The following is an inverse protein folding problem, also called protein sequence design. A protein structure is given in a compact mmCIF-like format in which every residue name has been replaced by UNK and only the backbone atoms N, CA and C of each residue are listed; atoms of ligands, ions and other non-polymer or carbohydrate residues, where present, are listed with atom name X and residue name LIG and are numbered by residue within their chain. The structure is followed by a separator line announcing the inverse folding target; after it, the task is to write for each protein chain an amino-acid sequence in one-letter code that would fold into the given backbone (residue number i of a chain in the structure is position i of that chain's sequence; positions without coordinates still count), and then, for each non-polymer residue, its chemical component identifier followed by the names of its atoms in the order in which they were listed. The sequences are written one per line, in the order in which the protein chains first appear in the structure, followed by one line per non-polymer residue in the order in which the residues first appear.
data_IF_050387563772
#
_entry.id   IF_050387563772
#
_cell.length_a   1.000
_cell.length_b   1.000
_cell.length_c   1.000
_cell.angle_alpha   90.00
_cell.angle_beta   90.00
_cell.angle_gamma   90.00
#
_symmetry.space_group_name_H-M   'P 1'
#
loop_
_entity.id
_entity.type
_entity.pdbx_description
1 polymer ?
#
# COMPACT_ATOMS: atom_id res chain seq x y z
N UNK A 1 -4.32 -18.56 9.39
CA UNK A 1 -4.90 -17.57 8.46
C UNK A 1 -3.80 -17.34 7.28
N UNK A 2 -2.77 -17.52 7.04
CA UNK A 2 -2.27 -17.55 5.68
C UNK A 2 -2.83 -17.51 4.24
N UNK A 3 -4.27 -18.14 3.82
CA UNK A 3 -5.38 -18.12 3.08
C UNK A 3 -5.71 -16.57 3.31
N UNK A 4 -6.08 -16.13 4.23
CA UNK A 4 -7.14 -15.33 4.59
C UNK A 4 -6.05 -13.78 4.47
N UNK A 5 -4.70 -13.76 4.63
CA UNK A 5 -3.34 -12.65 4.00
C UNK A 5 -3.14 -12.64 3.21
N UNK A 6 -3.50 -13.81 2.21
CA UNK A 6 -3.40 -14.26 0.93
C UNK A 6 -4.22 -12.96 0.16
N UNK A 7 -5.97 -13.82 0.76
CA UNK A 7 -6.85 -12.95 0.05
C UNK A 7 -6.84 -11.53 -0.06
N UNK A 8 -5.99 -10.95 1.29
CA UNK A 8 -6.34 -9.74 1.49
C UNK A 8 -5.52 -9.12 0.54
N UNK A 9 -4.32 -9.68 0.30
CA UNK A 9 -3.22 -9.12 -0.71
C UNK A 9 -3.70 -8.96 -1.89
N UNK A 10 -4.82 -10.38 -2.58
CA UNK A 10 -5.37 -10.23 -3.81
C UNK A 10 -6.33 -8.94 -3.80
N UNK A 11 -7.14 -8.52 -2.60
CA UNK A 11 -8.01 -7.67 -2.66
C UNK A 11 -7.51 -5.86 -2.56
N UNK A 12 -6.25 -5.81 -1.58
CA UNK A 12 -5.34 -4.85 -1.70
C UNK A 12 -4.56 -3.98 -3.16
N UNK A 13 -4.14 -5.27 -3.98
CA UNK A 13 -4.24 -5.06 -5.38
C UNK A 13 -5.26 -4.54 -6.16
N UNK A 14 -6.14 -5.14 -6.25
CA UNK A 14 -7.43 -5.04 -6.64
C UNK A 14 -8.31 -4.36 -6.57
N UNK A 15 -8.57 -3.31 -5.39
CA UNK A 15 -9.23 -2.28 -5.43
C UNK A 15 -8.48 -0.89 -6.12
N UNK A 16 -7.02 -0.72 -5.24
CA UNK A 16 -6.04 0.39 -5.93
C UNK A 16 -5.93 0.49 -7.46
N UNK A 17 -5.70 -0.70 -7.81
CA UNK A 17 -5.85 -0.69 -9.53
C UNK A 17 -7.14 -0.57 -10.10
N UNK A 18 -7.97 -1.05 -9.67
CA UNK A 18 -9.42 -0.87 -10.24
C UNK A 18 -10.10 0.71 -10.31
N UNK A 19 -9.28 1.66 -8.89
CA UNK A 19 -9.96 2.81 -9.55
C UNK A 19 -9.00 3.90 -10.02
N UNK A 20 -7.23 3.32 -10.01
CA UNK A 20 -6.43 4.23 -10.83
C UNK A 20 -7.10 3.94 -12.31
N UNK A 21 -7.51 3.25 -12.76
CA UNK A 21 -7.76 2.66 -14.34
C UNK A 21 -8.61 3.03 -14.85
N UNK A 22 -9.71 3.01 -13.36
CA UNK A 22 -11.37 4.19 -13.83
C UNK A 22 -10.86 5.93 -13.68
N UNK A 23 -9.81 6.13 -12.73
CA UNK A 23 -9.38 7.72 -12.86
C UNK A 23 -8.76 7.87 -14.47
N UNK A 24 -7.75 7.10 -15.09
CA UNK A 24 -6.96 7.12 -15.87
C UNK A 24 -7.81 7.16 -17.20
N UNK A 25 -8.87 6.15 -17.48
CA UNK A 25 -10.03 6.70 -18.63
C UNK A 25 -10.74 7.23 -18.22
N UNK A 26 -11.12 8.38 -17.39
CA UNK A 26 -12.15 9.16 -17.23
C UNK A 26 -10.76 10.58 -17.66
N UNK A 27 -9.43 10.43 -17.52
CA UNK A 27 -8.51 11.82 -17.46
C UNK A 27 -7.70 11.11 -19.16
N UNK A 28 -7.90 10.67 -20.00
CA UNK A 28 -7.53 10.51 -21.04
C UNK A 28 -5.85 9.71 -20.97
N UNK A 29 -6.07 8.74 -20.10
CA UNK A 29 -4.71 8.30 -19.57
C UNK A 29 -3.52 9.06 -19.17
N UNK A 30 -3.93 10.46 -18.70
CA UNK A 30 -3.33 11.12 -17.90
C UNK A 30 -3.27 11.08 -16.65
N UNK A 31 -2.41 11.70 -15.66
CA UNK A 31 -2.80 11.31 -14.22
C UNK A 31 -2.56 12.58 -13.79
N UNK A 32 -2.96 13.72 -14.71
CA UNK A 32 -2.96 15.67 -14.55
C UNK A 32 -4.72 15.31 -13.65
N UNK A 33 -4.32 16.08 -12.44
CA UNK A 33 -5.68 16.62 -11.61
C UNK A 33 -5.34 15.09 -10.46
N UNK A 34 -4.98 14.08 -10.18
CA UNK A 34 -5.11 12.84 -9.52
C UNK A 34 -4.59 13.68 -8.00
N UNK A 35 -3.40 14.67 -7.58
CA UNK A 35 -3.11 14.64 -6.67
C UNK A 35 -4.38 16.08 -5.66
N UNK A 36 -5.01 16.60 -7.55
CA UNK A 36 -6.02 17.90 -6.52
C UNK A 36 -6.85 17.22 -6.18
N UNK A 37 -7.54 16.11 -6.56
CA UNK A 37 -8.33 14.97 -6.42
C UNK A 37 -8.09 14.30 -4.54
N UNK A 38 -7.62 13.97 -5.02
CA UNK A 38 -7.08 13.56 -3.43
C UNK A 38 -6.94 15.13 -2.46
N UNK A 39 -6.65 15.93 -2.66
CA UNK A 39 -6.64 16.84 -1.39
C UNK A 39 -8.09 18.20 -1.75
N UNK A 40 -8.78 17.59 -2.62
CA UNK A 40 -9.66 18.24 -2.99
C UNK A 40 -10.91 19.02 -1.49
N UNK A 41 -10.64 17.74 -0.95
CA UNK A 41 -12.13 18.83 0.45
C UNK A 41 -10.88 17.98 1.60
N UNK A 42 -11.67 18.68 2.67
CA UNK A 42 -10.90 18.13 4.09
C UNK A 42 -11.21 16.91 4.56
N UNK A 43 -12.43 16.22 4.22
CA UNK A 43 -12.53 14.63 4.50
C UNK A 43 -11.88 13.54 3.44
N UNK A 44 -11.67 13.86 2.35
CA UNK A 44 -10.36 12.94 1.99
C UNK A 44 -9.38 13.59 1.70
N UNK A 45 -8.74 14.55 2.11
CA UNK A 45 -7.20 15.42 3.04
C UNK A 45 -7.45 14.26 3.88
N UNK A 46 -8.30 13.76 5.01
CA UNK A 46 -8.23 13.65 6.37
C UNK A 46 -7.59 12.14 6.19
N UNK A 47 -8.29 11.35 5.50
CA UNK A 47 -8.26 10.01 5.01
C UNK A 47 -7.08 9.48 4.39
N UNK A 48 -6.69 10.58 3.06
CA UNK A 48 -5.49 10.62 2.88
C UNK A 48 -3.87 10.73 3.88
N UNK A 49 -4.23 11.85 4.41
CA UNK A 49 -3.34 11.94 5.92
C UNK A 49 -3.46 10.12 6.88
N UNK A 50 -4.31 10.11 6.73
CA UNK A 50 -4.37 8.73 7.95
C UNK A 50 -3.43 7.67 7.42
N UNK A 51 -3.84 7.38 6.04
CA UNK A 51 -2.80 6.37 5.28
C UNK A 51 -1.71 6.86 5.22
N UNK A 52 -1.22 8.11 5.09
CA UNK A 52 0.25 8.21 4.50
C UNK A 52 1.29 8.64 6.42
N UNK A 53 0.52 8.43 7.51
CA UNK A 53 0.97 8.37 7.99
C UNK A 53 1.05 6.93 8.59
N UNK A 54 -0.33 5.54 8.58
CA UNK A 54 -0.24 4.64 8.53
C UNK A 54 1.53 3.66 7.75
N UNK A 55 1.22 4.64 6.54
CA UNK A 55 2.30 3.97 5.37
C UNK A 55 3.97 4.28 6.12
N UNK A 56 4.08 5.37 6.67
CA UNK A 56 5.35 6.26 7.01
C UNK A 56 5.80 5.13 8.19
N UNK A 57 4.96 4.90 9.29
CA UNK A 57 5.03 3.97 10.14
C UNK A 57 5.48 2.77 10.01
N UNK A 58 4.46 2.22 8.80
CA UNK A 58 4.99 1.01 8.48
C UNK A 58 6.72 0.82 7.95
N UNK A 59 6.89 1.87 7.12
CA UNK A 59 7.95 2.12 6.26
C UNK A 59 9.54 1.87 7.65
N UNK A 60 9.01 2.93 8.78
CA UNK A 60 9.38 3.55 9.48
C UNK A 60 9.81 1.80 10.39
N UNK A 61 9.03 0.68 10.73
CA UNK A 61 8.96 -0.55 11.05
C UNK A 61 9.91 -1.96 10.28
N UNK A 62 9.36 -1.46 8.55
CA UNK A 62 10.52 -1.86 8.43
C UNK A 62 11.81 -1.53 8.01
N UNK A 63 12.50 -0.25 7.90
CA UNK A 63 13.64 0.12 8.53
C UNK A 63 14.25 -0.78 9.77
N UNK A 64 13.93 -1.05 10.22
CA UNK A 64 13.97 -1.02 11.71
C UNK A 64 14.55 -2.50 11.84
N UNK A 65 13.38 -3.30 10.89
CA UNK A 65 13.88 -4.54 10.95
C UNK A 65 14.70 -5.42 9.85
N UNK A 66 14.89 -4.30 8.86
CA UNK A 66 15.82 -4.64 7.71
C UNK A 66 17.66 -5.09 7.87
N UNK A 67 17.73 -3.84 9.10
CA UNK A 67 18.53 -3.79 10.01
C UNK A 67 19.32 -5.66 10.56
N UNK A 68 18.52 -6.21 10.78
CA UNK A 68 18.47 -7.79 11.29
C UNK A 68 18.38 -8.88 10.13
N UNK A 69 17.46 -8.71 9.16
CA UNK A 69 16.94 -9.66 7.64
C UNK A 69 16.91 -8.92 6.86
N UNK A 70 17.94 -8.40 5.68
CA UNK A 70 18.04 -7.70 4.72
C UNK A 70 16.64 -8.28 3.46
N UNK A 71 17.60 -9.15 3.35
CA UNK A 71 17.10 -10.22 2.19
C UNK A 71 15.12 -10.09 1.55
N UNK A 72 14.80 -10.47 2.55
CA UNK A 72 13.14 -10.44 2.67
C UNK A 72 12.85 -8.99 3.00
N UNK A 73 13.31 -8.24 3.14
CA UNK A 73 12.28 -7.19 3.83
C UNK A 73 12.14 -6.20 2.30
N UNK A 74 13.08 -5.84 0.90
CA UNK A 74 13.18 -5.48 -0.42
C UNK A 74 12.01 -5.53 -0.60
N UNK A 75 11.39 -6.65 -0.91
CA UNK A 75 10.14 -7.11 -1.32
C UNK A 75 9.03 -6.30 -0.42
N UNK A 76 8.60 -6.08 0.05
CA UNK A 76 7.29 -5.44 1.24
C UNK A 76 7.94 -3.45 0.66
N UNK A 77 9.12 -3.28 0.75
CA UNK A 77 9.79 -2.08 0.77
C UNK A 77 9.23 -1.99 -1.19
N UNK A 78 9.48 -2.47 -1.91
CA UNK A 78 8.63 -2.38 -3.33
C UNK A 78 7.07 -2.62 -3.36
N UNK A 79 6.77 -3.40 -2.78
CA UNK A 79 5.00 -3.43 -2.69
C UNK A 79 4.66 -2.17 -1.60
N UNK A 80 5.46 -1.52 -1.41
CA UNK A 80 4.39 -0.33 -0.19
C UNK A 80 4.88 0.39 -1.70
N UNK A 81 5.68 0.89 -2.80
CA UNK A 81 5.75 2.05 -3.03
C UNK A 81 4.87 1.50 -4.37
N UNK A 82 4.88 0.16 -5.53
CA UNK A 82 4.12 -0.21 -6.23
C UNK A 82 2.81 -0.10 -6.32
N UNK A 83 2.25 -0.62 -4.96
CA UNK A 83 1.15 -0.63 -5.10
C UNK A 83 0.23 0.20 -3.78
N UNK A 84 0.92 0.60 -2.64
CA UNK A 84 0.83 1.20 -2.01
C UNK A 84 0.65 -0.19 -0.33
N UNK A 85 0.01 0.74 0.41
CA UNK A 85 -0.10 -0.19 2.40
C UNK A 85 -0.84 -0.68 2.30
N UNK A 86 -1.78 -0.74 1.25
CA UNK A 86 -3.06 -1.83 1.56
C UNK A 86 -2.63 -3.46 0.77
N UNK A 87 -1.36 -3.44 0.21
CA UNK A 87 -0.97 -4.94 0.05
C UNK A 87 0.16 -5.16 0.62
N UNK A 88 1.66 -4.15 1.39
CA UNK A 88 2.63 -4.28 1.80
C UNK A 88 2.39 -4.73 3.28
N UNK A 89 1.22 -4.34 3.69
CA UNK A 89 1.17 -5.13 5.37
C UNK A 89 0.50 -6.17 5.31
N UNK A 90 -0.59 -6.77 4.24
CA UNK A 90 -0.79 -8.28 4.66
C UNK A 90 0.05 -9.33 4.06
N UNK A 91 0.60 -8.38 3.16
CA UNK A 91 2.05 -9.66 2.34
C UNK A 91 2.89 -9.64 3.73
N UNK A 92 3.69 -8.87 4.01
CA UNK A 92 4.04 -9.10 5.55
C UNK A 92 3.94 -9.81 6.68
N UNK A 93 2.38 -9.81 6.68
CA UNK A 93 1.94 -10.70 7.93
C UNK A 93 1.89 -12.16 7.29
N UNK A 94 1.62 -12.20 5.96
CA UNK A 94 1.81 -13.55 5.26
C UNK A 94 3.12 -13.86 5.37
N UNK A 95 4.14 -13.97 5.24
CA UNK A 95 5.73 -13.98 5.22
C UNK A 95 5.66 -14.63 6.67
N UNK A 96 5.48 -13.54 7.74
CA UNK A 96 5.57 -13.91 9.30
C UNK A 96 5.10 -14.81 9.91
N UNK A 97 4.16 -15.29 9.17
CA UNK A 97 3.26 -15.89 9.81
C UNK A 97 3.63 -17.58 10.50
N UNK A 98 4.55 -17.60 9.69
CA UNK A 98 4.89 -19.22 9.96
C UNK A 98 6.28 -19.52 10.79
N UNK A 99 6.79 -17.88 11.21
CA UNK A 99 8.33 -17.44 11.76
C UNK A 99 7.88 -17.41 13.51
N UNK A 100 6.52 -18.17 13.26
CA UNK A 100 6.03 -18.02 15.59
C UNK A 100 6.00 -18.99 15.59
#
# INVERSE_FOLDING_TARGET
MKKIYLFFCIIGIAFPYYHLINFLQANNWSMNGFFDLLYANSAVSMISWDLSVAALSFFAFLIYKFRNKPLRLLRYFACLFMVGFSLALPLYLYDTHDTN
#
